data_IF_373640917718
#
_entry.id   IF_373640917718
#
_cell.length_a   1.000
_cell.length_b   1.000
_cell.length_c   1.000
_cell.angle_alpha   90.00
_cell.angle_beta   90.00
_cell.angle_gamma   90.00
#
_symmetry.space_group_name_H-M   'P 1'
#
loop_
_entity.id
_entity.type
_entity.pdbx_description
1 polymer ?
#
# COMPACT_ATOMS: atom_id res chain seq x y z
N UNK A 1 5.26 -1.08 22.03
CA UNK A 1 6.47 -0.25 21.67
C UNK A 1 6.15 0.53 21.00
N UNK A 2 7.09 1.81 21.12
CA UNK A 2 6.52 3.01 20.22
C UNK A 2 6.88 3.17 18.60
N UNK A 3 6.09 3.28 18.05
CA UNK A 3 6.51 2.94 16.33
C UNK A 3 7.31 4.33 15.71
N UNK A 4 7.46 5.21 16.98
CA UNK A 4 8.14 6.57 16.27
C UNK A 4 9.28 6.68 16.76
N UNK A 5 10.15 7.26 15.89
CA UNK A 5 11.52 7.94 16.66
C UNK A 5 11.44 9.17 16.80
N UNK A 6 13.07 9.81 17.11
CA UNK A 6 13.10 11.35 17.21
C UNK A 6 13.29 11.69 15.73
N UNK A 7 12.67 13.15 15.11
CA UNK A 7 12.71 13.11 13.94
C UNK A 7 14.06 13.44 13.86
N UNK A 8 14.50 12.41 12.17
CA UNK A 8 15.67 12.61 11.49
C UNK A 8 16.26 14.06 11.10
N UNK A 9 17.75 14.19 11.32
CA UNK A 9 18.04 15.37 10.61
C UNK A 9 17.94 16.10 9.34
N UNK A 10 17.36 17.27 9.32
CA UNK A 10 17.22 17.78 8.00
C UNK A 10 15.74 17.27 7.57
N UNK A 11 15.09 16.79 8.38
CA UNK A 11 13.37 16.09 8.49
C UNK A 11 12.53 16.85 9.39
N UNK A 12 13.02 18.47 9.77
CA UNK A 12 12.09 19.15 11.20
C UNK A 12 11.61 19.51 10.48
N UNK A 13 10.39 19.82 11.50
CA UNK A 13 8.97 20.82 11.08
C UNK A 13 9.38 21.88 11.78
N UNK A 14 8.77 23.21 10.98
CA UNK A 14 9.19 24.35 11.35
C UNK A 14 7.99 24.46 12.58
N UNK A 15 8.30 23.76 14.07
CA UNK A 15 7.14 23.52 15.37
C UNK A 15 6.47 24.68 15.94
N UNK A 16 7.02 25.88 15.98
CA UNK A 16 6.65 27.41 16.38
C UNK A 16 5.33 27.56 15.40
N UNK A 17 5.71 28.16 14.27
CA UNK A 17 4.68 27.81 13.22
C UNK A 17 3.54 26.99 12.94
N UNK A 18 3.96 26.02 13.14
CA UNK A 18 2.63 24.43 13.26
C UNK A 18 1.88 24.73 14.62
N UNK A 19 2.65 24.58 15.93
CA UNK A 19 2.17 24.81 16.84
C UNK A 19 1.12 25.87 17.02
N UNK A 20 1.59 27.20 16.59
CA UNK A 20 0.74 27.81 16.61
C UNK A 20 -0.55 27.94 15.78
N UNK A 21 -0.74 27.66 14.25
CA UNK A 21 -1.51 27.42 13.43
C UNK A 21 -2.23 26.18 14.00
N UNK A 22 -1.80 25.09 14.71
CA UNK A 22 -2.89 24.06 15.22
C UNK A 22 -3.55 24.50 16.17
N UNK A 23 -2.80 25.48 17.19
CA UNK A 23 -3.86 26.29 18.29
C UNK A 23 -5.10 26.86 17.54
N UNK A 24 -4.80 27.39 16.81
CA UNK A 24 -5.79 28.60 15.95
C UNK A 24 -6.90 27.42 15.40
N UNK A 25 -6.95 26.35 14.92
CA UNK A 25 -7.95 25.29 14.44
C UNK A 25 -8.20 24.37 14.90
N UNK A 26 -7.96 23.74 16.12
CA UNK A 26 -7.99 23.10 16.63
C UNK A 26 -7.80 23.90 18.11
N UNK A 27 -9.37 24.10 18.74
CA UNK A 27 -9.42 24.41 19.92
C UNK A 27 -9.27 23.46 21.23
N UNK A 28 -9.25 22.40 20.82
CA UNK A 28 -8.74 21.01 22.14
C UNK A 28 -7.41 20.92 22.28
N UNK A 29 -6.12 21.72 21.44
CA UNK A 29 -5.14 21.72 21.72
C UNK A 29 -4.87 22.70 23.03
N UNK A 30 -4.80 22.69 24.16
CA UNK A 30 -4.44 22.78 25.50
C UNK A 30 -3.14 24.01 25.66
N UNK A 31 -3.09 24.89 26.10
CA UNK A 31 -1.64 25.80 26.21
C UNK A 31 -0.56 24.54 26.27
N UNK A 32 -0.61 23.16 26.28
CA UNK A 32 0.46 22.28 26.24
C UNK A 32 1.50 22.75 25.11
N UNK A 33 2.60 22.31 25.18
CA UNK A 33 3.95 22.23 24.11
C UNK A 33 3.51 20.93 22.98
N UNK A 34 3.64 21.40 21.70
CA UNK A 34 3.69 20.53 20.88
C UNK A 34 4.87 19.78 21.08
N UNK A 35 4.68 18.14 20.54
CA UNK A 35 5.94 17.45 20.58
C UNK A 35 5.64 16.70 19.24
N UNK A 36 6.55 16.35 18.09
CA UNK A 36 6.42 16.07 17.28
C UNK A 36 7.37 14.71 17.47
N UNK A 37 6.93 13.41 17.11
CA UNK A 37 8.23 12.65 16.82
C UNK A 37 7.91 12.12 15.60
N UNK A 38 8.52 10.93 14.67
CA UNK A 38 8.67 10.55 13.32
C UNK A 38 8.30 8.95 13.26
N UNK A 39 7.36 8.70 12.39
CA UNK A 39 7.53 7.08 12.15
C UNK A 39 8.70 7.09 11.50
N UNK A 40 9.00 5.62 12.17
CA UNK A 40 10.91 5.25 11.11
C UNK A 40 10.18 4.40 10.21
N UNK A 41 9.29 3.87 10.00
CA UNK A 41 8.89 3.07 8.88
C UNK A 41 8.23 4.24 7.35
N UNK A 42 8.25 3.60 6.31
CA UNK A 42 7.90 4.35 5.36
C UNK A 42 8.73 4.72 4.76
N UNK A 43 9.20 4.99 3.14
CA UNK A 43 10.20 5.29 2.06
C UNK A 43 9.76 6.89 0.97
N UNK A 44 8.13 6.39 1.28
CA UNK A 44 7.50 7.42 0.20
C UNK A 44 7.28 8.75 0.62
N UNK A 45 6.72 9.11 2.01
CA UNK A 45 6.14 10.73 2.60
C UNK A 45 6.61 10.19 3.61
N UNK A 46 6.80 11.94 4.29
CA UNK A 46 7.42 11.75 5.40
C UNK A 46 6.28 11.92 6.86
N UNK A 47 5.77 10.71 7.74
CA UNK A 47 4.83 10.90 8.41
C UNK A 47 5.20 11.02 10.07
N UNK A 48 4.65 11.89 10.62
CA UNK A 48 5.21 12.62 12.06
C UNK A 48 3.70 12.22 13.17
N UNK A 49 3.97 12.05 14.25
CA UNK A 49 2.96 12.16 15.04
C UNK A 49 3.22 13.13 16.22
N UNK A 50 1.78 13.72 15.95
CA UNK A 50 1.83 14.97 16.64
C UNK A 50 1.28 14.96 17.70
N UNK A 51 1.63 15.51 19.14
CA UNK A 51 0.58 15.16 20.62
C UNK A 51 1.14 16.50 21.26
N UNK A 52 0.18 17.07 21.71
CA UNK A 52 0.19 18.40 22.97
C UNK A 52 -0.86 18.07 23.76
N UNK A 53 -0.53 17.49 25.22
CA UNK A 53 -1.44 17.31 25.82
C UNK A 53 -2.17 15.89 25.94
N UNK A 54 -3.57 15.82 25.50
CA UNK A 54 -4.23 14.45 25.20
C UNK A 54 -4.70 14.66 23.67
N UNK A 55 -4.49 15.83 22.94
CA UNK A 55 -4.53 16.22 21.31
C UNK A 55 -3.73 15.39 20.69
N UNK A 56 -3.74 14.24 19.85
CA UNK A 56 -3.43 13.76 19.07
C UNK A 56 -2.93 13.55 17.64
N UNK A 57 -2.70 13.17 17.08
CA UNK A 57 -2.47 13.78 15.30
C UNK A 57 -1.04 13.09 14.74
N UNK A 58 -1.95 12.60 13.36
CA UNK A 58 -0.82 12.34 12.40
C UNK A 58 -0.79 13.29 11.29
N UNK A 59 0.79 14.10 11.12
CA UNK A 59 1.06 14.33 10.10
C UNK A 59 1.35 13.95 8.93
N UNK A 60 1.20 13.90 7.51
CA UNK A 60 1.46 13.40 6.08
C UNK A 60 2.03 14.53 5.80
N UNK A 61 3.40 14.63 4.84
CA UNK A 61 3.88 15.63 3.91
C UNK A 61 4.69 14.91 2.75
N UNK A 62 4.95 15.19 1.61
CA UNK A 62 6.10 14.78 0.72
C UNK A 62 7.48 15.13 1.22
N UNK A 63 8.15 13.91 1.08
CA UNK A 63 9.70 14.20 1.12
C UNK A 63 10.45 14.84 0.80
N UNK A 64 11.14 15.55 1.37
CA UNK A 64 12.57 16.74 0.57
C UNK A 64 13.16 16.90 -0.17
N UNK A 65 13.20 17.88 -1.10
CA UNK A 65 13.66 18.01 -2.82
C UNK A 65 12.07 17.97 -3.79
N UNK A 66 13.18 18.26 -4.80
CA UNK A 66 12.36 18.57 -6.01
C UNK A 66 11.60 16.97 -6.24
N UNK A 67 9.83 16.87 -5.71
CA UNK A 67 8.68 15.71 -6.50
C UNK A 67 8.49 15.86 -7.31
N UNK A 68 8.42 15.14 -8.30
CA UNK A 68 8.06 14.28 -9.32
C UNK A 68 6.71 14.76 -9.79
N UNK A 69 5.98 16.31 -10.92
CA UNK A 69 4.91 16.33 -11.18
C UNK A 69 3.93 14.99 -10.89
N UNK A 70 3.05 15.61 -9.70
CA UNK A 70 1.71 14.71 -9.67
C UNK A 70 2.27 13.42 -8.55
N UNK A 71 3.51 13.26 -8.73
CA UNK A 71 3.62 12.23 -6.87
C UNK A 71 3.71 12.96 -6.33
N UNK A 72 3.28 11.82 -4.67
CA UNK A 72 2.73 12.54 -3.56
C UNK A 72 2.38 13.80 -3.32
N UNK A 73 1.05 13.28 -4.14
CA UNK A 73 -0.08 14.74 -3.82
C UNK A 73 -1.14 14.51 -3.17
N UNK A 74 -0.49 15.25 -1.76
CA UNK A 74 -1.49 15.20 -0.30
C UNK A 74 -2.66 15.54 -0.26
N UNK A 75 -3.18 16.51 -1.70
CA UNK A 75 -4.48 16.96 -1.34
C UNK A 75 -5.32 15.69 -2.22
N UNK A 76 -4.79 15.38 -2.91
CA UNK A 76 -5.41 14.16 -3.54
C UNK A 76 -5.67 12.74 -2.28
N UNK A 77 -4.72 12.89 -1.72
CA UNK A 77 -4.94 11.63 -0.41
C UNK A 77 -5.54 12.09 0.46
N UNK A 78 -5.83 13.17 0.89
CA UNK A 78 -6.98 14.23 1.99
C UNK A 78 -8.27 13.87 1.28
N UNK A 79 -8.34 14.14 -0.07
CA UNK A 79 -9.83 14.01 -0.23
C UNK A 79 -10.32 12.74 -0.62
N UNK A 80 -9.50 11.58 -0.87
CA UNK A 80 -9.64 10.18 -0.84
C UNK A 80 -10.09 10.01 0.58
N UNK A 81 -9.46 10.12 1.37
CA UNK A 81 -9.81 9.63 3.43
C UNK A 81 -10.64 10.75 3.43
N UNK A 82 -11.45 12.01 3.19
CA UNK A 82 -12.42 12.50 3.51
C UNK A 82 -13.90 11.99 3.12
N UNK A 83 -13.70 11.44 1.63
CA UNK A 83 -14.77 10.61 0.84
C UNK A 83 -14.96 9.17 1.59
N UNK A 84 -14.12 8.63 2.09
CA UNK A 84 -14.02 7.24 2.39
C UNK A 84 -14.05 7.03 3.83
N UNK A 85 -13.60 7.66 4.80
CA UNK A 85 -13.40 6.97 6.23
C UNK A 85 -14.95 6.98 6.53
N UNK A 86 -16.06 8.27 6.25
CA UNK A 86 -17.42 7.86 6.57
C UNK A 86 -18.30 6.26 6.15
N UNK A 87 -17.30 5.84 4.78
CA UNK A 87 -18.30 4.55 4.49
C UNK A 87 -17.31 3.75 4.90
N UNK A 88 -16.06 3.19 4.97
CA UNK A 88 -14.93 2.61 5.79
C UNK A 88 -14.39 3.49 6.41
N UNK A 89 -14.79 3.18 7.92
CA UNK A 89 -14.18 3.66 9.13
C UNK A 89 -12.65 3.43 9.51
N UNK A 90 -11.89 2.14 8.62
CA UNK A 90 -10.78 1.94 8.98
C UNK A 90 -9.53 2.96 8.45
N UNK A 91 -9.88 3.15 7.22
CA UNK A 91 -9.56 4.38 6.79
C UNK A 91 -9.28 5.75 7.79
N UNK A 92 -8.45 6.07 7.74
CA UNK A 92 -8.20 7.17 9.44
C UNK A 92 -8.82 8.49 9.20
N UNK A 93 -9.93 9.04 9.85
CA UNK A 93 -10.42 10.53 9.65
C UNK A 93 -9.13 11.36 9.51
N UNK A 94 -9.36 11.92 8.38
CA UNK A 94 -8.57 12.97 7.70
C UNK A 94 -9.64 14.52 8.59
N UNK A 95 -8.30 15.04 9.50
CA UNK A 95 -8.77 16.47 10.04
C UNK A 95 -8.82 17.64 8.90
N UNK A 96 -7.56 18.06 8.54
CA UNK A 96 -7.62 19.26 7.88
C UNK A 96 -5.99 18.77 6.82
N UNK A 97 -6.17 19.59 5.71
CA UNK A 97 -5.18 19.62 4.37
C UNK A 97 -4.89 21.19 4.41
N UNK A 98 -3.31 21.52 4.58
CA UNK A 98 -2.40 22.71 4.40
C UNK A 98 -1.81 22.57 3.09
N UNK A 99 -2.12 23.74 2.26
CA UNK A 99 -0.97 23.58 1.23
C UNK A 99 -0.59 25.08 1.22
N UNK A 100 -0.28 26.13 2.03
CA UNK A 100 0.64 26.84 2.56
C UNK A 100 1.89 26.33 2.95
N UNK A 101 3.22 26.10 2.29
CA UNK A 101 4.46 25.75 2.96
C UNK A 101 5.40 26.89 4.01
N UNK A 102 4.82 27.65 4.10
CA UNK A 102 5.04 28.78 5.09
C UNK A 102 4.90 27.65 6.96
N UNK A 103 3.89 26.89 6.89
CA UNK A 103 3.41 26.24 8.02
C UNK A 103 4.34 25.13 8.86
N UNK A 104 4.55 24.14 7.84
CA UNK A 104 5.33 23.33 7.57
C UNK A 104 6.63 22.85 6.75
N UNK A 105 6.67 23.72 6.21
CA UNK A 105 7.55 23.44 5.34
C UNK A 105 7.46 22.98 3.81
N UNK A 106 6.13 22.15 3.54
CA UNK A 106 5.55 22.15 2.26
C UNK A 106 4.07 21.54 2.65
N UNK A 107 3.21 21.31 1.42
CA UNK A 107 1.72 21.18 1.36
C UNK A 107 1.86 19.70 2.44
N UNK A 108 0.80 19.63 3.54
CA UNK A 108 0.66 18.38 4.47
C UNK A 108 -0.73 17.93 5.07
N UNK A 109 -1.49 16.92 5.05
CA UNK A 109 -2.56 16.60 5.62
C UNK A 109 -2.20 16.07 7.10
N UNK A 110 -3.10 16.60 7.97
CA UNK A 110 -3.49 15.59 9.41
C UNK A 110 -4.50 14.75 8.98
N UNK A 111 -4.53 13.92 9.86
CA UNK A 111 -5.16 12.71 9.98
C UNK A 111 -5.60 12.02 11.57
N UNK A 112 -6.39 11.22 11.85
CA UNK A 112 -6.19 10.63 13.18
C UNK A 112 -5.18 10.05 13.73
N UNK A 113 -4.81 9.69 14.83
CA UNK A 113 -3.75 8.95 15.32
C UNK A 113 -4.56 7.69 15.60
N UNK A 114 -4.23 6.49 14.85
CA UNK A 114 -4.75 5.28 15.18
C UNK A 114 -3.90 4.51 16.17
N UNK A 115 -4.48 3.46 16.81
CA UNK A 115 -3.40 2.90 17.72
C UNK A 115 -3.68 1.55 17.67
N UNK A 116 -2.81 0.66 17.92
CA UNK A 116 -3.22 -1.04 17.48
C UNK A 116 -2.15 -1.76 17.26
N UNK A 117 -1.83 -2.81 16.87
CA UNK A 117 -0.63 -3.51 16.43
C UNK A 117 -0.44 -3.45 14.80
N UNK A 118 0.75 -3.04 14.68
CA UNK A 118 1.17 -3.70 13.03
C UNK A 118 1.64 -5.40 12.85
N UNK A 119 1.14 -5.98 11.97
CA UNK A 119 2.11 -7.46 11.73
C UNK A 119 2.25 -7.04 10.71
N UNK A 120 3.74 -8.20 10.77
CA UNK A 120 4.65 -8.27 9.43
C UNK A 120 5.15 -9.27 8.74
N UNK A 121 6.32 -9.42 9.94
CA UNK A 121 7.43 -10.68 9.60
C UNK A 121 7.58 -11.19 10.89
N UNK A 122 6.32 -10.97 12.14
CA UNK A 122 6.01 -11.71 13.51
C UNK A 122 5.10 -11.03 14.08
N UNK A 123 4.77 -11.51 14.92
CA UNK A 123 3.48 -10.67 15.58
C UNK A 123 4.40 -9.99 16.75
N UNK A 124 3.29 -9.04 17.66
CA UNK A 124 4.49 -8.48 18.85
C UNK A 124 4.83 -9.35 19.41
N UNK A 125 6.25 -9.02 20.89
CA UNK A 125 6.73 -9.36 21.46
C UNK A 125 5.73 -9.96 22.78
N UNK A 126 5.65 -11.37 22.85
CA UNK A 126 4.40 -11.69 23.79
C UNK A 126 3.36 -12.18 23.45
N UNK A 127 2.83 -11.90 22.37
CA UNK A 127 1.87 -13.12 21.34
C UNK A 127 2.26 -13.78 20.66
N UNK A 128 1.65 -14.95 21.20
CA UNK A 128 1.78 -16.43 20.20
C UNK A 128 1.31 -16.39 18.96
N UNK A 129 1.73 -17.25 18.30
CA UNK A 129 1.15 -17.72 16.86
C UNK A 129 0.44 -18.96 17.22
N UNK A 130 -0.92 -18.85 17.20
CA UNK A 130 -1.52 -19.97 17.04
C UNK A 130 -2.61 -20.01 15.50
N UNK A 131 -2.79 -21.56 15.06
CA UNK A 131 -3.74 -21.78 13.95
C UNK A 131 -4.80 -20.47 13.77
N UNK A 132 -5.81 -20.95 15.03
CA UNK A 132 -6.97 -19.75 15.06
C UNK A 132 -6.58 -18.78 15.20
N UNK A 133 -5.47 -17.98 15.18
CA UNK A 133 -5.49 -16.51 15.12
C UNK A 133 -4.65 -16.32 14.00
N UNK A 134 -3.71 -17.12 13.16
CA UNK A 134 -3.37 -17.08 11.87
C UNK A 134 -4.67 -16.57 10.83
N UNK A 135 -5.62 -17.85 11.26
CA UNK A 135 -6.85 -18.01 10.43
C UNK A 135 -8.21 -16.84 10.68
N UNK A 136 -7.77 -16.45 12.10
CA UNK A 136 -8.55 -15.17 11.96
C UNK A 136 -8.24 -13.94 11.52
N UNK A 137 -6.73 -13.83 11.76
CA UNK A 137 -6.06 -12.50 11.01
C UNK A 137 -6.22 -12.26 9.14
N UNK A 138 -6.29 -13.77 8.64
CA UNK A 138 -6.29 -14.11 7.41
C UNK A 138 -7.95 -13.88 7.21
N UNK A 139 -8.96 -14.03 7.57
CA UNK A 139 -10.10 -13.58 7.82
C UNK A 139 -10.33 -12.43 7.96
N UNK A 140 -9.88 -11.46 8.34
CA UNK A 140 -10.15 -10.40 8.91
C UNK A 140 -9.40 -9.48 7.56
N UNK A 141 -8.65 -9.95 6.94
CA UNK A 141 -7.68 -9.02 5.18
C UNK A 141 -8.89 -9.60 4.44
N UNK A 142 -9.18 -10.90 4.54
CA UNK A 142 -10.58 -10.93 3.24
C UNK A 142 -11.64 -9.98 3.30
N UNK A 143 -12.26 -10.12 4.53
CA UNK A 143 -13.78 -9.73 5.20
C UNK A 143 -13.72 -8.13 4.90
N UNK A 144 -12.09 -7.00 5.21
CA UNK A 144 -12.30 -5.78 4.67
C UNK A 144 -11.94 -5.29 3.55
N UNK A 145 -11.45 -6.47 2.86
CA UNK A 145 -11.09 -6.11 1.12
C UNK A 145 -12.57 -6.18 0.73
N UNK A 146 -13.19 -7.42 1.20
CA UNK A 146 -14.05 -7.56 0.74
C UNK A 146 -15.52 -5.88 0.95
N UNK A 147 -15.64 -5.53 2.22
CA UNK A 147 -16.06 -4.63 2.38
C UNK A 147 -15.27 -2.81 1.53
N UNK A 148 -14.31 -3.08 1.68
CA UNK A 148 -13.79 -2.23 0.69
C UNK A 148 -14.28 -1.92 -0.95
N UNK A 149 -14.31 -3.43 -1.64
CA UNK A 149 -15.20 -3.62 -2.90
C UNK A 149 -16.42 -3.27 -2.96
N UNK A 150 -17.19 -3.15 -1.73
CA UNK A 150 -18.54 -3.37 -1.73
C UNK A 150 -19.16 -1.45 -1.31
N UNK A 151 -18.29 -0.77 -1.50
CA UNK A 151 -18.44 0.62 -0.78
C UNK A 151 -19.11 1.07 -2.07
N UNK A 152 -20.15 1.85 -1.90
CA UNK A 152 -21.05 2.07 -2.86
C UNK A 152 -20.66 3.98 -3.36
N UNK A 153 -19.83 3.81 -4.23
CA UNK A 153 -18.93 5.07 -4.50
C UNK A 153 -19.33 5.64 -5.53
N UNK A 154 -20.47 5.70 -6.04
CA UNK A 154 -21.18 6.14 -7.03
C UNK A 154 -21.56 7.89 -6.77
N UNK A 155 -22.51 7.67 -5.57
CA UNK A 155 -22.72 8.41 -5.37
C UNK A 155 -21.97 10.00 -3.79
N UNK A 156 -20.57 9.96 -4.41
CA UNK A 156 -19.78 10.45 -3.35
C UNK A 156 -18.80 11.07 -4.42
N UNK A 157 -17.72 11.78 -3.69
CA UNK A 157 -16.46 12.47 -3.83
C UNK A 157 -15.64 11.38 -4.62
N UNK A 158 -15.57 10.21 -4.50
CA UNK A 158 -14.66 8.71 -5.10
C UNK A 158 -14.83 8.96 -6.55
N UNK A 159 -16.39 9.39 -7.30
CA UNK A 159 -16.11 8.95 -8.45
C UNK A 159 -15.62 9.91 -9.44
N UNK A 160 -15.06 11.03 -8.59
CA UNK A 160 -13.71 11.98 -9.51
C UNK A 160 -12.36 11.21 -9.35
N UNK A 161 -12.14 10.30 -8.84
CA UNK A 161 -10.79 9.70 -8.69
C UNK A 161 -10.41 8.95 -9.95
N UNK A 162 -11.08 8.69 -10.85
CA UNK A 162 -10.46 8.10 -12.18
C UNK A 162 -11.96 7.48 -13.19
N UNK A 163 -11.54 7.52 -14.71
CA UNK A 163 -12.17 6.32 -15.10
C UNK A 163 -12.32 4.94 -14.99
N UNK A 164 -13.56 4.05 -15.05
CA UNK A 164 -12.94 2.57 -14.54
C UNK A 164 -13.05 2.31 -16.44
N UNK A 165 -13.34 2.74 -17.00
CA UNK A 165 -13.76 1.84 -18.54
C UNK A 165 -12.22 1.45 -18.71
N UNK A 166 -11.78 0.74 -19.36
CA UNK A 166 -10.62 0.25 -19.97
C UNK A 166 -9.48 0.20 -18.43
N UNK A 167 -9.75 0.03 -17.39
CA UNK A 167 -8.82 0.29 -16.42
C UNK A 167 -7.71 -0.61 -16.24
N UNK A 168 -8.01 -2.18 -16.64
CA UNK A 168 -7.31 -2.84 -17.03
C UNK A 168 -5.87 -2.41 -18.39
N UNK A 169 -6.46 -2.34 -19.30
CA UNK A 169 -5.73 -1.71 -20.83
C UNK A 169 -4.87 -1.04 -20.15
N UNK A 170 -5.25 0.14 -19.57
CA UNK A 170 -4.11 1.60 -19.26
C UNK A 170 -3.92 1.05 -18.29
N UNK A 171 -3.39 -0.04 -17.50
CA UNK A 171 -2.66 -0.51 -16.14
C UNK A 171 -1.42 -1.18 -16.87
N UNK A 172 -2.07 -1.81 -18.04
CA UNK A 172 -1.21 -2.89 -18.81
C UNK A 172 -0.10 -2.10 -19.29
N UNK A 173 -0.40 -0.92 -20.46
CA UNK A 173 0.14 -0.27 -21.08
C UNK A 173 0.99 0.93 -20.32
N UNK A 174 0.73 1.33 -19.35
CA UNK A 174 1.40 2.50 -18.62
C UNK A 174 2.52 1.37 -17.77
N UNK A 175 2.15 0.23 -17.42
CA UNK A 175 3.33 -0.61 -16.58
C UNK A 175 4.38 -0.91 -17.37
N UNK A 176 4.37 -1.24 -18.63
CA UNK A 176 4.77 -1.22 -19.79
C UNK A 176 6.33 -0.30 -20.13
N UNK A 177 5.54 0.72 -20.16
CA UNK A 177 6.27 2.02 -20.48
C UNK A 177 7.22 2.04 -19.36
N UNK A 178 6.71 2.11 -18.58
CA UNK A 178 7.37 2.48 -16.93
C UNK A 178 8.49 1.35 -16.77
N UNK A 179 8.71 0.40 -17.30
CA UNK A 179 9.36 -1.09 -17.71
C UNK A 179 10.01 -0.45 -18.48
N UNK A 180 9.98 -0.53 -19.68
CA UNK A 180 11.24 0.36 -20.32
C UNK A 180 11.91 1.54 -20.17
N UNK A 181 10.88 2.69 -19.15
CA UNK A 181 11.66 4.03 -19.06
C UNK A 181 12.73 3.40 -18.07
N UNK A 182 12.82 2.48 -17.29
CA UNK A 182 13.90 2.29 -15.87
C UNK A 182 14.53 1.19 -16.39
N UNK A 183 14.62 0.50 -17.21
CA UNK A 183 15.50 -0.76 -18.14
C UNK A 183 16.90 -0.62 -17.98
N UNK A 184 17.16 -1.08 -16.97
CA UNK A 184 19.11 -0.98 -17.18
C UNK A 184 19.27 -2.34 -18.02
N UNK A 185 18.74 -3.55 -17.54
CA UNK A 185 19.63 -4.60 -18.77
C UNK A 185 18.72 -5.53 -19.50
N UNK A 186 19.12 -6.50 -20.20
CA UNK A 186 18.17 -6.97 -20.93
C UNK A 186 17.59 -8.33 -20.07
N UNK A 187 16.02 -8.48 -19.91
CA UNK A 187 15.45 -9.58 -19.42
C UNK A 187 14.67 -10.31 -20.64
N UNK A 188 15.11 -11.56 -21.03
CA UNK A 188 14.25 -11.99 -22.41
C UNK A 188 12.92 -12.38 -22.26
N UNK A 189 12.42 -12.16 -20.84
CA UNK A 189 11.49 -12.90 -20.57
C UNK A 189 10.12 -12.05 -20.55
N UNK A 190 10.66 -10.79 -20.34
CA UNK A 190 9.91 -9.73 -20.15
C UNK A 190 8.89 -9.35 -21.88
N UNK A 191 9.47 -9.54 -22.54
CA UNK A 191 8.61 -9.57 -24.11
C UNK A 191 7.97 -10.18 -24.39
N UNK A 192 7.96 -11.42 -23.57
CA UNK A 192 7.26 -12.78 -23.59
C UNK A 192 6.13 -12.29 -22.67
N UNK A 193 5.92 -12.17 -21.58
CA UNK A 193 5.30 -11.79 -20.26
C UNK A 193 4.22 -10.52 -21.10
N UNK A 194 5.25 -9.62 -21.26
CA UNK A 194 4.45 -8.18 -21.97
C UNK A 194 3.12 -8.31 -23.32
N UNK A 195 3.67 -8.85 -24.33
CA UNK A 195 2.74 -9.61 -25.12
C UNK A 195 2.03 -10.35 -24.78
N UNK A 196 2.25 -11.39 -23.93
CA UNK A 196 0.77 -12.19 -22.79
C UNK A 196 -0.24 -11.30 -22.34
N UNK A 197 0.56 -10.35 -21.58
CA UNK A 197 -0.40 -9.86 -20.94
C UNK A 197 -1.20 -8.94 -21.55
N UNK A 198 -1.16 -8.22 -22.91
CA UNK A 198 -1.30 -7.41 -23.85
C UNK A 198 -2.60 -7.93 -24.35
N UNK A 199 -2.46 -9.70 -25.00
CA UNK A 199 -2.94 -10.46 -25.73
C UNK A 199 -4.37 -11.30 -24.52
N UNK A 200 -4.15 -11.14 -23.73
CA UNK A 200 -5.13 -11.76 -22.72
C UNK A 200 -6.16 -10.95 -21.40
N UNK A 201 -5.84 -9.81 -22.00
CA UNK A 201 -6.71 -8.66 -20.98
C UNK A 201 -8.44 -9.42 -20.78
N UNK A 202 -8.15 -9.46 -19.18
CA UNK A 202 -9.55 -9.95 -18.83
C UNK A 202 -10.79 -9.06 -19.24
N UNK A 203 -11.80 -9.69 -18.94
CA UNK A 203 -13.31 -8.60 -18.99
C UNK A 203 -13.21 -8.52 -17.43
N UNK A 204 -13.51 -6.63 -17.36
CA UNK A 204 -13.53 -6.31 -15.93
C UNK A 204 -14.71 -6.62 -15.66
N UNK A 205 -15.46 -6.48 -14.40
CA UNK A 205 -16.20 -6.72 -13.96
C UNK A 205 -16.85 -5.24 -13.16
N UNK A 206 -17.80 -5.31 -12.35
CA UNK A 206 -18.20 -3.69 -11.61
C UNK A 206 -17.24 -3.11 -11.07
N UNK A 207 -16.84 -1.84 -11.50
CA UNK A 207 -15.71 -1.02 -10.71
C UNK A 207 -15.99 -1.35 -9.68
N UNK A 208 -14.90 -0.92 -8.66
CA UNK A 208 -14.79 -0.44 -6.72
C UNK A 208 -13.70 0.46 -6.27
N UNK A 209 -14.09 1.02 -5.37
CA UNK A 209 -12.88 1.57 -4.84
C UNK A 209 -11.46 0.19 -4.40
N UNK A 210 -10.32 0.82 -4.55
CA UNK A 210 -9.49 0.25 -4.93
C UNK A 210 -8.41 0.22 -4.13
N UNK A 211 -7.69 0.16 -2.93
CA UNK A 211 -6.74 0.29 -2.32
C UNK A 211 -5.16 0.66 -2.73
N UNK A 212 -5.01 -0.64 -3.33
CA UNK A 212 -3.75 -1.02 -4.65
C UNK A 212 -1.93 -1.06 -3.86
N UNK A 213 -2.82 -1.11 -2.49
CA UNK A 213 -1.52 -1.27 -1.51
C UNK A 213 -2.06 -2.32 -0.15
N UNK A 214 -2.78 -3.28 -0.70
CA UNK A 214 -3.55 -3.95 0.28
C UNK A 214 -2.62 -5.06 0.94
N UNK A 215 -1.63 -4.65 1.69
CA UNK A 215 -0.97 -5.54 2.64
C UNK A 215 -0.93 -5.68 4.14
N UNK A 216 -0.53 -6.53 4.58
CA UNK A 216 -0.67 -7.04 6.13
C UNK A 216 0.05 -5.72 6.81
N UNK A 217 1.43 -5.19 6.88
CA UNK A 217 1.97 -4.12 7.59
C UNK A 217 1.67 -2.73 6.91
N UNK A 218 0.35 -2.58 6.02
CA UNK A 218 -0.01 -1.15 6.16
C UNK A 218 -1.56 -1.58 6.90
N UNK A 219 -1.93 -2.56 7.57
CA UNK A 219 -3.12 -2.96 7.99
C UNK A 219 -2.71 -2.75 9.92
N UNK A 220 -3.38 -2.27 10.48
CA UNK A 220 -3.29 -1.93 12.44
C UNK A 220 -4.47 -3.00 12.65
N UNK A 221 -4.01 -3.64 13.55
CA UNK A 221 -5.36 -4.84 14.21
C UNK A 221 -5.44 -4.07 15.85
N UNK A 222 -6.23 -4.70 16.68
CA UNK A 222 -6.57 -4.04 17.69
C UNK A 222 -5.38 -5.30 18.63
N UNK A 223 -5.24 -4.95 19.90
CA UNK A 223 -4.53 -5.70 20.72
C UNK A 223 -4.30 -6.85 21.00
N UNK A 224 -5.63 -7.33 21.02
CA UNK A 224 -5.84 -8.81 20.92
C UNK A 224 -6.24 -9.80 19.46
N UNK A 225 -6.06 -8.53 18.45
CA UNK A 225 -5.58 -9.39 17.04
C UNK A 225 -6.80 -9.58 16.20
N UNK A 226 -8.37 -8.95 16.60
CA UNK A 226 -9.40 -9.95 16.65
C UNK A 226 -9.94 -8.71 15.89
N UNK A 227 -9.85 -7.58 15.47
CA UNK A 227 -10.30 -6.72 14.45
C UNK A 227 -9.14 -5.45 13.74
N UNK A 228 -9.23 -4.81 12.43
CA UNK A 228 -8.90 -4.18 12.31
C UNK A 228 -8.87 -2.55 12.52
N UNK A 229 -8.30 -2.14 13.57
CA UNK A 229 -8.35 -0.81 13.98
C UNK A 229 -7.74 0.43 13.12
N UNK A 230 -7.33 -0.18 11.61
CA UNK A 230 -7.15 0.72 10.67
C UNK A 230 -6.03 -0.01 9.42
N UNK A 231 -6.68 0.78 8.68
CA UNK A 231 -5.54 0.57 7.58
C UNK A 231 -5.02 1.99 7.26
N UNK A 232 -3.71 2.05 6.30
CA UNK A 232 -3.11 2.70 6.16
C UNK A 232 -2.56 2.82 4.15
N UNK A 233 -1.91 4.18 4.36
CA UNK A 233 -1.18 4.34 2.54
C UNK A 233 -2.56 4.48 1.56
N UNK A 234 -3.05 5.27 1.85
CA UNK A 234 -4.27 5.55 0.62
C UNK A 234 -3.87 6.24 -0.55
N UNK A 235 -2.80 6.25 -1.03
CA UNK A 235 -2.10 7.08 -1.95
C UNK A 235 -2.07 6.51 -3.38
N UNK A 236 -1.96 5.03 -3.38
CA UNK A 236 -2.66 4.72 -4.56
C UNK A 236 -4.02 4.53 -4.93
N UNK A 237 -4.66 5.01 -3.99
CA UNK A 237 -6.36 4.53 -4.18
C UNK A 237 -7.06 5.26 -5.32
N UNK A 238 -7.76 4.31 -5.88
CA UNK A 238 -8.49 4.84 -7.40
C UNK A 238 -9.78 3.99 -7.47
N UNK A 239 -10.63 3.98 -8.46
CA UNK A 239 -11.45 3.28 -8.79
C UNK A 239 -11.23 2.53 -9.94
N UNK A 240 -11.52 1.26 -10.14
CA UNK A 240 -10.64 0.48 -10.98
C UNK A 240 -11.08 -0.97 -10.61
N UNK A 241 -10.79 -1.74 -11.66
CA UNK A 241 -10.99 -3.52 -11.15
C UNK A 241 -10.41 -4.08 -9.86
N UNK A 242 -11.65 -4.75 -9.19
CA UNK A 242 -11.21 -4.92 -7.62
C UNK A 242 -10.45 -6.40 -7.65
N UNK A 243 -10.57 -7.08 -8.72
CA UNK A 243 -9.21 -8.02 -8.93
C UNK A 243 -8.08 -7.69 -9.36
N UNK A 244 -7.95 -6.48 -9.73
CA UNK A 244 -6.40 -6.19 -9.68
C UNK A 244 -5.76 -6.02 -8.29
N UNK A 245 -6.73 -5.68 -7.34
CA UNK A 245 -6.41 -5.35 -5.96
C UNK A 245 -6.13 -6.18 -5.44
N UNK A 246 -7.14 -7.13 -5.48
CA UNK A 246 -6.62 -8.96 -4.86
C UNK A 246 -5.54 -9.36 -5.76
N UNK A 247 -5.36 -8.68 -6.45
CA UNK A 247 -3.93 -9.55 -7.39
C UNK A 247 -2.78 -8.80 -6.69
N UNK A 248 -2.98 -7.51 -6.87
CA UNK A 248 -1.69 -6.93 -6.13
C UNK A 248 -1.38 -7.39 -4.65
N UNK A 249 -2.98 -7.05 -3.71
CA UNK A 249 -2.50 -8.21 -2.65
C UNK A 249 -1.88 -9.51 -2.01
N UNK A 250 -2.33 -10.42 -3.78
CA UNK A 250 -1.82 -11.56 -3.46
C UNK A 250 -0.01 -12.07 -3.63
N UNK A 251 0.03 -10.76 -4.18
CA UNK A 251 1.51 -10.69 -4.75
C UNK A 251 2.27 -10.05 -3.22
N UNK A 252 1.63 -9.37 -2.48
CA UNK A 252 2.07 -9.74 -1.07
C UNK A 252 1.89 -10.31 -0.14
N UNK A 253 1.31 -11.18 -0.26
CA UNK A 253 0.56 -12.90 0.31
C UNK A 253 1.62 -13.45 0.07
N UNK A 254 2.33 -13.59 1.16
CA UNK A 254 3.55 -15.68 0.93
C UNK A 254 2.70 -16.26 1.56
N UNK A 255 3.17 -17.46 0.30
CA UNK A 255 2.10 -18.74 0.37
C UNK A 255 3.78 -19.44 1.16
N UNK A 256 4.07 -20.26 1.72
CA UNK A 256 4.63 -21.73 1.99
C UNK A 256 5.14 -22.28 0.79
N UNK A 257 4.59 -22.77 -0.35
CA UNK A 257 4.86 -23.19 -1.16
C UNK A 257 5.85 -22.66 -2.27
N UNK A 258 5.92 -21.17 -2.15
CA UNK A 258 6.68 -20.24 -3.08
C UNK A 258 8.27 -20.37 -2.91
N UNK A 259 8.81 -20.23 -4.47
CA UNK A 259 10.16 -19.98 -3.82
C UNK A 259 11.10 -19.04 -3.12
N UNK A 260 12.13 -19.73 -2.56
CA UNK A 260 12.99 -18.60 -1.82
C UNK A 260 13.47 -17.23 -2.08
N UNK A 261 13.76 -17.17 -3.03
CA UNK A 261 13.62 -16.07 -4.03
C UNK A 261 12.48 -15.12 -4.36
N UNK A 262 11.22 -15.42 -4.25
CA UNK A 262 10.25 -14.80 -3.84
C UNK A 262 9.79 -14.43 -2.57
N UNK A 263 9.96 -15.19 -1.18
CA UNK A 263 9.71 -15.19 -0.04
C UNK A 263 10.91 -14.50 0.76
N UNK A 264 12.36 -14.40 0.07
CA UNK A 264 13.62 -13.35 0.80
C UNK A 264 13.10 -12.65 0.22
N UNK A 265 12.90 -12.06 -1.11
CA UNK A 265 13.43 -11.05 -2.03
C UNK A 265 13.32 -9.62 -1.51
N UNK A 266 12.47 -9.20 -0.35
CA UNK A 266 12.64 -8.35 0.19
C UNK A 266 13.07 -8.10 2.12
N UNK A 267 13.79 -9.35 1.83
CA UNK A 267 14.67 -9.57 3.24
C UNK A 267 13.94 -10.60 4.31
N UNK A 268 13.20 -10.34 5.10
CA UNK A 268 12.46 -11.12 6.08
C UNK A 268 11.23 -11.76 5.50
N UNK A 269 10.80 -12.74 5.40
CA UNK A 269 9.35 -12.71 5.11
C UNK A 269 8.17 -12.61 5.65
N UNK A 270 7.25 -11.69 4.96
CA UNK A 270 5.66 -12.16 6.05
C UNK A 270 5.84 -13.06 6.88
N UNK A 271 5.02 -12.61 7.84
CA UNK A 271 4.11 -13.94 8.99
C UNK A 271 3.20 -14.58 8.12
N UNK A 272 2.63 -14.25 6.74
CA UNK A 272 1.71 -15.10 6.26
C UNK A 272 2.48 -16.40 5.81
N UNK A 273 3.93 -16.35 5.58
CA UNK A 273 4.68 -17.75 5.14
C UNK A 273 3.78 -19.20 6.07
N UNK A 274 3.65 -18.81 7.34
CA UNK A 274 3.15 -19.83 8.61
C UNK A 274 2.19 -20.57 7.86
N UNK A 275 1.82 -21.93 8.19
CA UNK A 275 0.62 -22.65 8.14
C UNK A 275 -0.34 -22.46 8.43
N UNK A 276 -0.41 -21.84 9.52
CA UNK A 276 -1.77 -21.02 10.10
C UNK A 276 -2.83 -19.60 9.54
N UNK A 277 -1.75 -19.42 8.89
CA UNK A 277 -2.19 -18.35 7.63
C UNK A 277 -2.82 -19.25 6.36
N UNK A 278 -3.91 -18.30 5.96
CA UNK A 278 -4.48 -19.06 4.91
C UNK A 278 -3.37 -19.20 3.82
N UNK A 279 -3.61 -20.41 2.71
CA UNK A 279 -2.85 -19.89 1.54
C UNK A 279 -3.50 -18.96 0.59
N UNK A 280 -2.98 -18.58 -0.15
CA UNK A 280 -3.56 -17.59 -1.84
C UNK A 280 -4.67 -18.16 -2.04
N UNK A 281 -4.89 -19.48 -1.84
CA UNK A 281 -6.09 -19.96 -2.72
C UNK A 281 -7.06 -19.94 -1.81
N UNK A 282 -6.73 -20.35 -0.35
CA UNK A 282 -7.68 -20.13 0.41
C UNK A 282 -8.37 -18.48 0.56
N UNK A 283 -7.69 -17.43 0.62
CA UNK A 283 -7.65 -16.05 0.56
C UNK A 283 -8.66 -15.73 -0.70
N UNK A 284 -8.35 -16.35 -1.42
CA UNK A 284 -9.00 -15.77 -3.01
C UNK A 284 -11.00 -16.84 -3.41
N UNK A 285 -10.35 -17.99 -2.96
CA UNK A 285 -11.56 -18.74 -2.73
C UNK A 285 -12.41 -17.97 -1.88
N UNK A 286 -12.02 -17.33 -0.30
CA UNK A 286 -12.92 -16.98 0.43
C UNK A 286 -13.87 -15.43 -0.42
N UNK A 287 -12.34 -14.89 -0.68
CA UNK A 287 -13.11 -13.67 -1.36
C UNK A 287 -14.15 -13.70 -2.55
N UNK A 288 -13.85 -14.73 -3.34
CA UNK A 288 -15.06 -15.14 -4.18
C UNK A 288 -16.17 -15.65 -3.78
N UNK A 289 -16.35 -16.61 -2.50
CA UNK A 289 -17.70 -16.53 -1.89
C UNK A 289 -18.36 -15.80 -1.31
N UNK A 290 -17.71 -14.43 -0.66
CA UNK A 290 -18.14 -13.25 0.35
C UNK A 290 -18.49 -12.34 -0.60
N UNK A 291 -17.40 -11.90 -1.50
CA UNK A 291 -18.04 -11.17 -2.69
C UNK A 291 -19.05 -10.84 -3.53
N UNK A 292 -19.27 -12.63 -4.32
CA UNK A 292 -20.31 -12.82 -5.14
C UNK A 292 -19.59 -12.93 -6.56
N UNK A 293 -18.14 -12.25 -6.78
CA UNK A 293 -17.56 -11.84 -7.78
C UNK A 293 -16.48 -13.35 -8.13
N UNK A 294 -16.76 -13.14 -10.15
CA UNK A 294 -16.13 -14.73 -10.65
C UNK A 294 -14.36 -14.37 -10.42
N UNK A 295 -13.76 -15.17 -9.92
CA UNK A 295 -12.08 -15.11 -9.87
C UNK A 295 -11.61 -15.96 -10.82
N UNK A 296 -12.17 -16.34 -11.72
CA UNK A 296 -11.73 -17.27 -12.31
C UNK A 296 -10.57 -16.77 -13.52
N UNK A 297 -10.48 -15.80 -13.72
CA UNK A 297 -9.14 -14.79 -14.30
C UNK A 297 -8.26 -14.23 -13.38
N UNK A 298 -8.17 -14.89 -12.11
CA UNK A 298 -7.33 -14.51 -10.88
C UNK A 298 -5.85 -14.53 -11.50
N UNK A 299 -5.37 -15.73 -11.97
CA UNK A 299 -3.72 -16.22 -12.38
C UNK A 299 -3.39 -14.92 -13.87
N UNK A 300 -4.23 -14.23 -14.69
CA UNK A 300 -3.91 -13.33 -15.32
C UNK A 300 -3.25 -11.39 -14.20
N UNK A 301 -4.25 -11.24 -13.12
CA UNK A 301 -4.26 -10.29 -11.82
C UNK A 301 -2.64 -10.55 -11.16
N UNK A 302 -3.00 -11.85 -10.98
CA UNK A 302 -1.81 -12.16 -10.37
C UNK A 302 -0.38 -11.99 -10.61
N UNK A 303 -0.24 -12.52 -12.69
CA UNK A 303 0.56 -12.33 -13.10
C UNK A 303 1.00 -10.62 -12.87
N UNK A 304 -0.38 -10.28 -13.51
CA UNK A 304 0.50 -8.33 -13.80
C UNK A 304 0.51 -8.05 -12.42
N UNK A 305 0.25 -8.64 -11.34
CA UNK A 305 0.50 -7.86 -10.37
C UNK A 305 2.35 -7.87 -9.82
N UNK A 306 2.67 -9.30 -10.58
CA UNK A 306 3.91 -9.63 -10.08
C UNK A 306 4.74 -8.67 -11.57
N UNK A 307 4.30 -8.83 -12.52
CA UNK A 307 4.99 -7.74 -13.15
C UNK A 307 5.17 -6.47 -12.39
N UNK A 308 3.80 -5.74 -12.16
CA UNK A 308 3.78 -4.12 -11.52
C UNK A 308 4.68 -4.27 -10.59
N UNK A 309 5.00 -5.18 -9.32
CA UNK A 309 6.09 -5.30 -8.56
C UNK A 309 7.31 -5.67 -8.98
N UNK A 310 7.77 -5.88 -10.27
CA UNK A 310 8.89 -6.34 -10.51
C UNK A 310 9.59 -4.65 -11.58
N UNK A 311 8.54 -3.56 -12.08
CA UNK A 311 8.84 -2.57 -12.37
C UNK A 311 8.87 -1.88 -11.05
N UNK A 312 8.22 -2.12 -10.10
CA UNK A 312 8.06 -0.97 -9.38
C UNK A 312 9.76 -0.96 -8.43
N UNK A 313 10.40 -2.34 -8.19
CA UNK A 313 11.66 -2.64 -7.58
C UNK A 313 12.53 -2.55 -8.79
N UNK A 314 12.47 -2.28 -10.44
CA UNK A 314 13.28 -1.90 -11.49
C UNK A 314 13.36 -0.79 -10.93
N UNK A 315 12.47 0.17 -11.03
CA UNK A 315 12.51 1.91 -11.14
C UNK A 315 13.19 2.48 -9.90
N UNK A 316 13.32 1.22 -8.72
CA UNK A 316 14.46 1.70 -7.43
C UNK A 316 15.45 0.99 -7.50
N UNK A 317 15.88 0.20 -8.22
CA UNK A 317 17.13 -0.19 -8.77
C UNK A 317 18.01 0.23 -10.03
N UNK A 318 16.74 1.46 -10.87
CA UNK A 318 17.23 1.86 -11.61
C UNK A 318 17.99 3.62 -11.06
N UNK A 319 17.35 3.72 -10.37
CA UNK A 319 17.82 5.21 -9.67
C UNK A 319 19.46 5.13 -8.73
N UNK A 320 19.50 3.85 -8.03
CA UNK A 320 20.21 3.27 -8.28
C UNK A 320 21.60 2.95 -8.98
N UNK A 321 21.49 2.68 -9.82
CA UNK A 321 22.39 1.87 -10.74
C UNK A 321 22.88 3.58 -11.60
N UNK A 322 22.08 4.49 -11.66
CA UNK A 322 22.25 5.70 -11.95
C UNK A 322 22.82 6.71 -10.96
N UNK A 323 23.37 6.28 -10.01
CA UNK A 323 23.98 6.77 -8.46
C UNK A 323 23.02 7.92 -8.43
N UNK A 324 21.82 8.08 -8.59
CA UNK A 324 20.27 9.24 -8.22
C UNK A 324 20.61 8.76 -6.37
N UNK A 325 20.65 7.76 -5.56
CA UNK A 325 20.47 7.20 -4.77
C UNK A 325 22.10 6.06 -4.18
N UNK A 326 22.36 6.99 -2.73
CA UNK A 326 23.53 5.69 -2.16
C UNK A 326 23.34 4.23 -1.60
N UNK A 327 21.45 3.99 -1.15
CA UNK A 327 21.36 2.97 -0.67
C UNK A 327 21.48 1.94 -0.80
N UNK A 328 22.49 0.37 -0.58
CA UNK A 328 23.01 -0.27 -0.73
C UNK A 328 21.79 -1.35 -0.65
N UNK A 329 20.61 -0.86 -0.01
CA UNK A 329 19.80 -2.06 -0.04
C UNK A 329 19.15 -2.42 -1.64
N UNK A 330 19.38 -1.06 -2.08
CA UNK A 330 18.30 -1.17 -3.45
C UNK A 330 19.40 -1.76 -4.80
N UNK A 331 20.83 -2.00 -4.48
CA UNK A 331 21.43 -2.88 -4.95
C UNK A 331 20.77 -4.75 -5.30
N UNK A 332 20.11 -4.79 -4.23
CA UNK A 332 19.66 -5.73 -4.55
C UNK A 332 18.11 -6.26 -5.19
N UNK A 333 17.57 -5.10 -5.35
CA UNK A 333 16.37 -5.42 -6.65
C UNK A 333 16.87 -6.06 -7.92
N UNK A 334 18.15 -5.94 -8.56
CA UNK A 334 18.24 -6.41 -9.84
C UNK A 334 17.76 -7.56 -9.70
N UNK A 335 18.72 -8.53 -9.10
CA UNK A 335 18.10 -9.97 -8.95
C UNK A 335 16.86 -10.75 -8.40
N UNK A 336 16.06 -9.72 -7.97
CA UNK A 336 14.55 -9.64 -7.02
C UNK A 336 13.97 -9.27 -8.42
N UNK A 337 14.52 -8.21 -9.05
CA UNK A 337 13.35 -8.55 -10.60
C UNK A 337 13.38 -9.56 -11.49
N UNK A 338 14.83 -9.75 -11.52
CA UNK A 338 14.35 -11.40 -12.49
C UNK A 338 13.57 -12.20 -11.84
N UNK A 339 13.93 -12.43 -10.69
CA UNK A 339 12.46 -13.47 -9.80
C UNK A 339 11.40 -13.20 -10.13
N UNK A 340 10.58 -11.80 -9.84
CA UNK A 340 9.38 -11.37 -10.01
C UNK A 340 8.58 -11.51 -11.66
N UNK A 341 9.37 -11.34 -12.61
CA UNK A 341 9.33 -11.29 -13.92
C UNK A 341 8.93 -12.87 -14.25
N UNK A 342 9.88 -13.79 -13.77
CA UNK A 342 9.86 -15.17 -14.09
C UNK A 342 8.93 -15.73 -13.51
N UNK A 343 8.45 -15.19 -12.06
CA UNK A 343 6.91 -15.61 -11.46
C UNK A 343 5.76 -15.09 -12.02
N UNK A 344 5.48 -14.06 -12.53
CA UNK A 344 4.63 -13.49 -13.63
C UNK A 344 4.46 -14.32 -14.85
N UNK A 345 5.30 -14.77 -15.23
CA UNK A 345 5.81 -15.41 -16.78
C UNK A 345 4.99 -16.66 -16.54
N UNK A 346 5.33 -17.64 -14.86
CA UNK A 346 5.27 -18.70 -14.84
C UNK A 346 3.79 -18.74 -14.35
N UNK A 347 3.17 -17.76 -13.65
CA UNK A 347 2.04 -17.38 -13.45
C UNK A 347 1.17 -17.52 -14.67
N UNK A 348 1.39 -16.75 -15.53
CA UNK A 348 0.87 -16.45 -16.78
C UNK A 348 1.11 -18.10 -17.80
N UNK A 349 1.66 -19.31 -17.64
CA UNK A 349 1.66 -20.09 -18.52
C UNK A 349 0.90 -20.97 -17.58
N UNK A 350 0.60 -20.87 -16.63
CA UNK A 350 0.01 -22.08 -16.17
C UNK A 350 -1.35 -22.00 -16.14
N UNK A 351 -1.87 -20.63 -16.40
CA UNK A 351 -3.37 -20.47 -17.66
C UNK A 351 -3.40 -21.09 -18.80
N UNK A 352 -2.56 -21.41 -19.61
CA UNK A 352 -2.59 -21.93 -20.82
C UNK A 352 -2.91 -23.32 -20.87
N UNK A 353 -2.95 -24.13 -19.99
CA UNK A 353 -3.08 -25.44 -19.67
C UNK A 353 -4.46 -26.04 -19.37
N UNK A 354 -5.07 -24.86 -18.78
CA UNK A 354 -6.49 -25.28 -18.46
C UNK A 354 -7.65 -25.21 -18.85
#
# INVERSE_FOLDING_TARGET
MSYTIPVREGEELKIQELERYLKERFPAISDDSLRIEQFGTGASNLTYALKAGKWEAVLRRPPLGPVAPKAHDMKREFRILKALHPLFPEAPKPYLYEEDPSVAGSAFFLMERRKGVIVDTSLPAGIELTEERGRILSELMVDKLVQLHAIPYQNTDLVNLSRPEGFMERQVGGWIERYHRAKTDEIEEVAILTSWLEKHLPSSGAPSVIHYDYKLNNALFTEDLTDMAGLFDWEMTTIGDPLADLGAAMSYWTDEKDPDSLKFGFGKPSITIQPSFYSRKQFVDRYAEKSGRDVSSFPYYLAFAYFKLAVICQQIYYRYKKGQTKDERFAKFAPFVHTLIHQALSTAKGTSHG
#
